data_IF_705862729812
#
_entry.id   IF_705862729812
#
_cell.length_a   1.000
_cell.length_b   1.000
_cell.length_c   1.000
_cell.angle_alpha   90.00
_cell.angle_beta   90.00
_cell.angle_gamma   90.00
#
_symmetry.space_group_name_H-M   'P 1'
#
loop_
_entity.id
_entity.type
_entity.pdbx_description
1 polymer ?
#
# COMPACT_ATOMS: atom_id res chain seq x y z
N UNK A 1 -14.80 -12.16 -25.78
CA UNK A 1 -14.78 -11.18 -25.10
C UNK A 1 -13.31 -10.61 -24.56
N UNK A 2 -13.87 -9.13 -23.80
CA UNK A 2 -11.94 -9.15 -22.91
C UNK A 2 -12.69 -8.72 -21.75
N UNK A 3 -11.66 -9.32 -20.99
CA UNK A 3 -12.01 -9.41 -19.32
C UNK A 3 -10.68 -8.13 -18.59
N UNK A 4 -11.49 -7.58 -18.03
CA UNK A 4 -10.43 -6.05 -17.55
C UNK A 4 -10.00 -6.33 -16.49
N UNK A 5 -8.48 -6.13 -16.12
CA UNK A 5 -7.54 -5.93 -14.83
C UNK A 5 -7.78 -4.52 -14.59
N UNK A 6 -8.55 -4.72 -12.90
CA UNK A 6 -8.81 -3.12 -12.79
C UNK A 6 -8.04 -3.12 -11.01
N UNK A 7 -7.85 -2.33 -10.76
CA UNK A 7 -6.86 -1.23 -10.02
C UNK A 7 -7.97 -0.91 -9.02
N UNK A 8 -7.96 -0.83 -7.35
CA UNK A 8 -8.85 -0.05 -7.08
C UNK A 8 -7.84 0.63 -5.66
N UNK A 9 -7.93 2.16 -5.93
CA UNK A 9 -6.96 3.21 -5.33
C UNK A 9 -7.61 3.13 -3.87
N UNK A 10 -9.29 2.65 -3.68
CA UNK A 10 -10.15 3.09 -2.56
C UNK A 10 -10.85 4.18 -2.77
N UNK A 11 -10.88 4.98 -3.69
CA UNK A 11 -11.71 6.04 -4.13
C UNK A 11 -12.40 5.36 -5.73
N UNK A 12 -11.23 5.11 -6.83
CA UNK A 12 -11.65 4.75 -7.88
C UNK A 12 -10.93 3.54 -8.17
N UNK A 13 -11.94 2.96 -9.33
CA UNK A 13 -11.47 1.88 -10.20
C UNK A 13 -10.80 2.02 -11.59
N UNK A 14 -9.22 1.77 -11.76
CA UNK A 14 -9.05 2.34 -13.20
C UNK A 14 -8.82 0.62 -13.56
N UNK A 15 -8.87 0.56 -15.31
CA UNK A 15 -8.67 -0.52 -15.54
C UNK A 15 -6.92 -0.01 -16.36
N UNK A 16 -6.52 -1.59 -15.66
CA UNK A 16 -4.96 -1.20 -16.04
C UNK A 16 -4.29 -1.92 -16.66
N UNK A 17 -4.92 -3.16 -17.66
CA UNK A 17 -5.19 -4.49 -18.80
C UNK A 17 -6.06 -4.86 -19.20
N UNK A 18 -6.39 -5.77 -20.01
CA UNK A 18 -7.18 -6.77 -20.92
C UNK A 18 -6.50 -8.15 -21.02
N UNK A 19 -7.17 -9.06 -20.64
CA UNK A 19 -6.49 -10.57 -21.33
C UNK A 19 -7.86 -10.95 -22.30
N UNK A 20 -7.30 -11.06 -23.34
CA UNK A 20 -8.06 -11.26 -24.48
C UNK A 20 -8.64 -12.86 -24.61
N UNK A 21 -9.87 -13.13 -23.59
CA UNK A 21 -10.62 -14.37 -23.98
C UNK A 21 -10.88 -14.76 -25.37
N UNK A 22 -10.08 -16.31 -26.16
CA UNK A 22 -10.09 -16.20 -27.41
C UNK A 22 -10.57 -17.61 -27.24
N UNK A 23 -11.31 -18.45 -26.26
CA UNK A 23 -12.07 -19.52 -26.43
C UNK A 23 -13.61 -19.26 -26.44
N UNK A 24 -14.26 -18.06 -26.38
CA UNK A 24 -15.49 -17.47 -26.20
C UNK A 24 -16.07 -17.91 -27.90
N UNK A 25 -16.18 -18.41 -28.69
CA UNK A 25 -16.85 -19.11 -29.77
C UNK A 25 -18.33 -18.77 -29.29
N UNK A 26 -19.37 -18.66 -30.65
CA UNK A 26 -20.77 -18.33 -30.60
C UNK A 26 -21.59 -18.46 -29.76
N UNK A 27 -21.38 -19.26 -28.27
CA UNK A 27 -22.58 -19.76 -27.69
C UNK A 27 -22.39 -18.97 -26.04
N UNK A 28 -22.29 -18.20 -26.24
CA UNK A 28 -22.00 -17.00 -24.74
C UNK A 28 -23.22 -16.64 -24.49
N UNK A 29 -24.42 -16.86 -24.78
CA UNK A 29 -25.35 -16.41 -24.01
C UNK A 29 -25.82 -16.94 -23.04
N UNK A 30 -24.64 -17.93 -22.39
CA UNK A 30 -24.26 -17.95 -21.10
C UNK A 30 -23.13 -17.34 -20.38
N UNK A 31 -23.57 -16.16 -20.32
CA UNK A 31 -22.76 -15.50 -19.42
C UNK A 31 -22.97 -15.93 -18.23
N UNK A 32 -21.89 -16.58 -17.78
CA UNK A 32 -22.27 -17.45 -16.35
C UNK A 32 -22.79 -15.98 -15.46
N UNK A 33 -23.52 -16.14 -14.87
CA UNK A 33 -24.28 -14.48 -14.03
C UNK A 33 -24.19 -15.35 -12.41
N UNK A 34 -22.80 -14.41 -12.07
CA UNK A 34 -21.57 -14.74 -11.75
C UNK A 34 -20.33 -15.06 -11.49
N UNK A 35 -19.74 -14.57 -12.52
CA UNK A 35 -18.57 -13.98 -12.66
C UNK A 35 -18.11 -12.94 -12.32
N UNK A 36 -18.67 -12.89 -10.82
CA UNK A 36 -18.28 -11.88 -10.06
C UNK A 36 -17.70 -12.73 -8.81
N UNK A 37 -16.43 -13.36 -8.93
CA UNK A 37 -15.68 -14.23 -7.92
C UNK A 37 -14.81 -12.82 -7.94
N UNK A 38 -15.29 -11.78 -6.73
CA UNK A 38 -14.08 -11.21 -5.99
C UNK A 38 -13.68 -12.42 -5.25
N UNK A 39 -12.34 -13.04 -5.87
CA UNK A 39 -11.72 -13.94 -4.95
C UNK A 39 -11.50 -13.53 -3.59
N UNK A 40 -12.35 -14.58 -2.90
CA UNK A 40 -12.00 -13.98 -1.32
C UNK A 40 -10.78 -14.41 -1.09
N UNK A 41 -9.50 -14.02 -0.43
CA UNK A 41 -8.43 -14.45 0.06
C UNK A 41 -8.62 -15.28 1.59
N UNK A 42 -8.98 -16.61 0.98
CA UNK A 42 -9.05 -17.19 2.62
C UNK A 42 -8.97 -18.71 2.09
N UNK A 43 -7.73 -19.07 2.89
CA UNK A 43 -7.28 -19.85 4.18
C UNK A 43 -7.44 -21.43 3.16
N UNK A 44 -6.61 -22.03 2.60
CA UNK A 44 -6.79 -23.74 2.17
C UNK A 44 -6.00 -24.61 1.70
N UNK A 45 -5.73 -23.74 0.33
CA UNK A 45 -5.18 -24.64 -0.55
C UNK A 45 -3.27 -24.50 -1.19
N UNK A 46 -2.91 -25.21 -1.62
CA UNK A 46 -0.97 -25.31 -1.51
C UNK A 46 -0.89 -24.14 -2.25
N UNK A 47 -1.68 -23.38 -3.33
CA UNK A 47 -1.34 -22.35 -4.84
C UNK A 47 -2.53 -21.91 -4.58
N UNK A 48 -3.65 -21.26 -3.64
CA UNK A 48 -4.36 -20.67 -3.53
C UNK A 48 -4.89 -19.76 -4.95
N UNK A 49 -5.62 -20.54 -5.90
CA UNK A 49 -6.44 -20.08 -7.40
C UNK A 49 -6.81 -18.35 -6.85
N UNK A 50 -5.80 -17.21 -7.73
CA UNK A 50 -6.01 -16.14 -7.47
C UNK A 50 -4.91 -15.42 -6.52
N UNK A 51 -3.51 -16.31 -6.53
CA UNK A 51 -2.29 -15.82 -6.07
C UNK A 51 -1.92 -14.63 -7.33
N UNK A 52 -2.10 -13.47 -6.72
CA UNK A 52 -1.76 -12.42 -7.93
C UNK A 52 0.11 -12.32 -7.26
N UNK A 53 0.92 -12.98 -8.25
CA UNK A 53 2.91 -12.85 -7.75
C UNK A 53 3.48 -11.73 -8.50
N UNK A 54 3.96 -10.64 -7.60
CA UNK A 54 4.63 -10.14 -8.11
C UNK A 54 5.71 -10.12 -8.50
N UNK A 55 6.84 -10.43 -9.29
CA UNK A 55 8.16 -10.75 -9.44
C UNK A 55 8.91 -9.35 -9.78
N UNK A 56 9.05 -8.67 -8.74
CA UNK A 56 10.05 -7.42 -8.47
C UNK A 56 11.06 -6.87 -8.91
N UNK A 57 12.00 -8.27 -9.41
CA UNK A 57 13.07 -8.80 -10.24
C UNK A 57 12.81 -8.80 -11.58
N UNK A 58 12.26 -9.12 -12.30
CA UNK A 58 12.08 -9.42 -13.66
C UNK A 58 11.26 -8.75 -13.97
N UNK A 59 10.67 -7.80 -13.69
CA UNK A 59 9.04 -6.63 -13.81
C UNK A 59 8.05 -7.28 -14.56
N UNK A 60 7.47 -8.26 -13.59
CA UNK A 60 6.41 -9.17 -14.30
C UNK A 60 5.07 -9.30 -13.28
N UNK A 61 4.34 -9.20 -13.57
CA UNK A 61 3.11 -9.80 -12.62
C UNK A 61 2.37 -10.95 -13.32
N UNK A 62 2.43 -11.52 -12.41
CA UNK A 62 2.36 -13.35 -12.39
C UNK A 62 0.77 -13.84 -12.07
N UNK A 63 -0.04 -13.84 -13.13
CA UNK A 63 -1.49 -14.54 -12.33
C UNK A 63 -1.35 -15.89 -12.81
N UNK A 64 -2.05 -16.70 -11.84
CA UNK A 64 -2.83 -18.33 -11.94
C UNK A 64 -4.41 -18.33 -12.49
N UNK A 65 -4.33 -18.70 -13.43
CA UNK A 65 -5.31 -18.48 -14.56
C UNK A 65 -5.71 -20.57 -14.98
N UNK A 66 -7.06 -20.64 -14.28
CA UNK A 66 -7.58 -21.79 -14.60
C UNK A 66 -8.14 -22.06 -16.11
N UNK A 67 -8.19 -22.90 -17.21
CA UNK A 67 -8.62 -23.21 -17.65
C UNK A 67 -9.82 -24.18 -17.96
N UNK A 68 -11.26 -23.19 -18.39
CA UNK A 68 -12.29 -24.38 -18.46
C UNK A 68 -12.90 -24.47 -19.75
N UNK A 69 -11.70 -24.55 -21.06
CA UNK A 69 -12.06 -25.17 -22.64
C UNK A 69 -12.55 -26.81 -22.20
N UNK A 70 -13.24 -26.96 -23.00
CA UNK A 70 -13.82 -28.60 -23.22
C UNK A 70 -13.82 -28.37 -25.24
N UNK A 71 -13.41 -29.65 -25.10
CA UNK A 71 -12.98 -30.07 -26.50
C UNK A 71 -11.94 -29.84 -27.44
N UNK A 72 -11.13 -30.11 -28.35
CA UNK A 72 -10.06 -30.35 -29.13
C UNK A 72 -9.88 -29.09 -30.04
N UNK A 73 -8.81 -28.63 -30.15
CA UNK A 73 -7.62 -28.88 -29.77
C UNK A 73 -8.01 -27.20 -28.33
N UNK A 74 -7.82 -28.03 -27.23
CA UNK A 74 -7.85 -26.86 -26.19
C UNK A 74 -6.07 -26.52 -25.72
N UNK A 75 -5.97 -24.90 -26.25
CA UNK A 75 -4.55 -24.61 -26.51
C UNK A 75 -3.68 -25.06 -24.74
N UNK A 76 -4.59 -24.23 -23.68
CA UNK A 76 -4.10 -24.34 -22.48
C UNK A 76 -4.51 -25.66 -21.77
N UNK A 77 -4.72 -26.38 -22.19
CA UNK A 77 -5.53 -27.97 -21.47
C UNK A 77 -6.83 -27.60 -21.20
N UNK A 78 -7.58 -29.34 -21.20
CA UNK A 78 -8.41 -29.56 -21.08
C UNK A 78 -9.26 -28.89 -19.31
N UNK A 79 -10.18 -28.08 -19.73
CA UNK A 79 -11.21 -28.11 -18.33
C UNK A 79 -10.58 -28.50 -16.87
N UNK A 80 -9.94 -27.30 -15.99
CA UNK A 80 -9.66 -27.84 -14.79
C UNK A 80 -8.03 -27.52 -14.73
N UNK A 81 -7.12 -27.38 -15.61
CA UNK A 81 -5.82 -27.22 -16.22
C UNK A 81 -5.74 -25.73 -15.61
N UNK A 82 -4.78 -25.17 -14.58
CA UNK A 82 -3.97 -24.25 -14.23
C UNK A 82 -3.27 -23.87 -15.16
N UNK A 83 -3.01 -22.79 -15.46
CA UNK A 83 -1.36 -22.28 -16.32
C UNK A 83 -1.44 -20.63 -15.52
N UNK A 84 -0.18 -19.90 -15.81
CA UNK A 84 0.52 -19.09 -15.86
C UNK A 84 0.39 -17.67 -16.68
N UNK A 85 -0.01 -16.74 -16.53
CA UNK A 85 -0.01 -15.90 -17.45
C UNK A 85 1.04 -14.72 -16.46
N UNK A 86 1.87 -14.29 -17.44
CA UNK A 86 2.86 -13.08 -16.85
C UNK A 86 2.36 -12.00 -17.56
N UNK A 87 2.04 -10.36 -17.46
CA UNK A 87 2.09 -9.47 -17.20
C UNK A 87 3.80 -8.35 -17.39
N UNK A 88 4.16 -8.64 -18.40
CA UNK A 88 5.78 -8.13 -18.53
C UNK A 88 5.58 -6.69 -18.79
N UNK A 89 6.74 -5.98 -18.26
CA UNK A 89 6.93 -4.13 -18.39
C UNK A 89 6.86 -3.61 -17.64
N UNK A 90 6.28 -4.52 -16.11
CA UNK A 90 6.57 -3.52 -14.65
C UNK A 90 8.12 -2.93 -14.93
N UNK A 91 8.26 -1.70 -14.29
CA UNK A 91 9.70 -1.16 -14.04
C UNK A 91 9.91 -2.60 -12.68
N UNK A 92 11.11 -3.18 -13.12
CA UNK A 92 12.45 -3.86 -12.00
C UNK A 92 12.34 -3.01 -10.73
N UNK A 93 12.53 -3.63 -9.60
CA UNK A 93 12.97 -2.89 -8.23
C UNK A 93 14.30 -2.45 -8.91
N UNK A 94 15.51 -2.82 -9.62
CA UNK A 94 16.65 -2.02 -9.93
C UNK A 94 16.04 -0.51 -10.74
N UNK A 95 15.04 -1.15 -11.45
CA UNK A 95 14.51 0.22 -12.79
C UNK A 95 14.07 1.69 -11.22
N UNK A 96 13.46 0.97 -10.24
CA UNK A 96 13.23 1.95 -9.40
C UNK A 96 14.23 2.49 -8.50
N UNK A 97 15.13 1.71 -8.19
CA UNK A 97 16.67 2.52 -7.42
C UNK A 97 16.92 3.19 -8.22
N UNK A 98 17.21 2.54 -9.38
CA UNK A 98 18.13 3.92 -10.44
C UNK A 98 17.13 5.08 -10.75
N UNK A 99 15.84 5.16 -10.86
CA UNK A 99 15.09 6.31 -11.06
C UNK A 99 14.86 6.88 -10.25
N UNK A 100 14.96 6.44 -8.76
CA UNK A 100 14.47 7.16 -7.68
C UNK A 100 15.63 8.34 -7.16
N UNK A 101 15.15 9.28 -8.11
CA UNK A 101 16.01 10.85 -7.45
C UNK A 101 14.83 11.08 -5.86
N UNK A 102 15.54 11.00 -5.10
CA UNK A 102 14.69 11.39 -3.84
C UNK A 102 14.17 12.89 -3.95
N UNK A 103 13.06 13.02 -4.12
CA UNK A 103 12.16 14.34 -4.46
C UNK A 103 11.74 14.99 -3.00
N UNK A 104 11.71 16.20 -3.18
CA UNK A 104 12.91 17.35 -2.30
C UNK A 104 13.16 16.85 -1.29
N UNK A 105 13.83 17.75 0.13
CA UNK A 105 14.21 17.46 1.40
C UNK A 105 12.68 17.54 2.27
N UNK A 106 11.65 16.98 1.82
CA UNK A 106 10.23 17.71 2.53
C UNK A 106 9.83 16.19 2.79
N UNK A 107 8.94 15.77 4.01
CA UNK A 107 7.70 14.70 4.10
C UNK A 107 6.87 15.76 4.01
N UNK A 108 5.79 14.80 3.73
CA UNK A 108 4.37 15.41 3.25
C UNK A 108 3.35 14.56 3.23
N UNK A 109 1.83 14.94 4.22
CA UNK A 109 0.73 14.57 4.48
C UNK A 109 0.01 15.14 4.48
N UNK A 110 -1.37 14.02 3.93
CA UNK A 110 -2.30 14.97 4.61
C UNK A 110 -3.45 14.52 5.90
N UNK A 111 -3.84 15.44 6.35
CA UNK A 111 -4.66 15.74 7.45
C UNK A 111 -5.36 14.59 7.45
N UNK A 112 -5.68 13.87 8.23
CA UNK A 112 -6.70 12.67 8.29
C UNK A 112 -8.28 13.00 8.88
N UNK A 113 -9.49 12.20 8.58
CA UNK A 113 -10.32 12.52 9.11
C UNK A 113 -10.71 12.73 10.77
N UNK A 114 -9.38 11.11 11.18
CA UNK A 114 -9.75 11.40 12.44
C UNK A 114 -7.86 11.21 12.58
N UNK A 115 -7.59 12.11 12.97
CA UNK A 115 -5.89 11.79 13.44
C UNK A 115 -5.62 10.70 14.85
N UNK A 116 -4.90 9.68 14.16
CA UNK A 116 -4.87 8.79 15.93
C UNK A 116 -6.09 8.58 16.34
N UNK A 117 -7.19 8.42 15.81
CA UNK A 117 -8.75 8.56 16.45
C UNK A 117 -9.60 9.56 17.20
N UNK A 118 -8.19 10.81 17.34
CA UNK A 118 -8.96 11.64 17.70
C UNK A 118 -10.09 12.79 16.58
N UNK A 119 -10.78 13.40 17.42
CA UNK A 119 -11.66 14.10 16.82
C UNK A 119 -11.16 15.16 15.74
N UNK A 120 -10.28 15.50 15.86
CA UNK A 120 -9.36 17.09 14.95
C UNK A 120 -7.80 16.81 15.35
N UNK A 121 -6.80 17.30 14.82
CA UNK A 121 -5.83 17.75 15.46
C UNK A 121 -5.51 19.37 16.16
N UNK A 122 -4.56 19.73 17.00
CA UNK A 122 -4.14 20.79 17.26
C UNK A 122 -2.83 21.15 16.28
N UNK A 123 -2.35 20.22 16.07
CA UNK A 123 -1.01 20.12 16.14
C UNK A 123 -0.24 19.06 15.97
N UNK A 124 0.70 18.85 15.40
CA UNK A 124 1.48 17.70 15.42
C UNK A 124 3.13 17.70 15.09
N UNK A 125 3.42 16.66 15.74
CA UNK A 125 5.29 16.45 15.80
C UNK A 125 5.49 15.25 14.79
N UNK A 126 6.44 15.36 14.04
CA UNK A 126 6.93 14.79 13.01
C UNK A 126 8.94 14.02 13.71
N UNK A 127 8.71 12.77 13.77
CA UNK A 127 10.09 12.26 14.18
C UNK A 127 10.92 11.07 13.08
N UNK A 128 12.19 11.30 13.29
CA UNK A 128 12.51 10.00 11.90
C UNK A 128 13.65 9.14 13.08
N UNK A 129 13.93 7.86 12.39
CA UNK A 129 14.61 6.98 13.23
C UNK A 129 15.53 6.22 12.14
N UNK A 130 16.40 5.27 12.71
CA UNK A 130 17.15 4.36 11.21
C UNK A 130 15.85 3.66 11.71
N UNK A 131 15.55 2.41 10.24
CA UNK A 131 14.91 1.37 9.80
C UNK A 131 15.08 0.07 10.69
N UNK A 132 16.65 -0.07 11.34
CA UNK A 132 16.59 -0.56 11.67
C UNK A 132 16.45 -1.11 13.54
N UNK A 133 16.21 0.45 14.06
CA UNK A 133 15.30 0.62 14.90
C UNK A 133 13.81 0.63 14.91
N UNK A 134 12.79 0.33 13.71
CA UNK A 134 11.66 0.55 13.88
C UNK A 134 10.66 -0.19 14.73
N UNK A 135 10.15 0.29 15.52
CA UNK A 135 9.39 -0.43 16.54
C UNK A 135 10.26 0.25 18.14
N UNK A 136 11.25 0.42 17.98
CA UNK A 136 11.50 0.61 19.23
C UNK A 136 11.45 3.01 19.52
N UNK A 137 10.63 3.23 19.39
CA UNK A 137 9.80 4.63 19.32
C UNK A 137 10.86 5.60 19.98
N UNK A 138 11.62 5.09 21.00
CA UNK A 138 12.84 5.58 22.15
C UNK A 138 13.97 6.31 21.51
N UNK A 139 14.05 5.82 20.66
CA UNK A 139 15.05 6.09 19.71
C UNK A 139 14.75 6.93 18.86
N UNK A 140 13.65 7.47 18.30
CA UNK A 140 13.43 8.81 17.04
C UNK A 140 14.19 10.05 17.90
N UNK A 141 14.44 10.57 16.66
CA UNK A 141 15.09 11.92 16.86
C UNK A 141 13.61 12.83 16.48
N UNK A 142 12.90 14.00 16.93
CA UNK A 142 11.95 14.80 16.33
C UNK A 142 12.55 15.59 15.17
N UNK A 143 11.78 15.61 13.99
CA UNK A 143 12.50 16.60 13.28
C UNK A 143 11.91 18.15 12.87
N UNK A 144 10.36 17.61 13.30
CA UNK A 144 9.76 19.36 13.62
C UNK A 144 8.60 19.01 14.45
N UNK A 145 8.50 19.73 15.15
CA UNK A 145 7.47 19.84 16.42
C UNK A 145 6.68 20.76 16.48
N UNK A 146 5.01 20.89 17.19
CA UNK A 146 4.17 21.92 17.22
C UNK A 146 3.43 22.62 15.92
N UNK A 147 3.71 21.62 14.85
CA UNK A 147 3.34 22.46 13.51
C UNK A 147 2.12 21.71 12.57
N UNK A 148 0.67 22.41 12.37
CA UNK A 148 1.29 24.32 12.08
C UNK A 148 0.84 24.85 13.08
N UNK A 149 1.08 26.43 13.13
CA UNK A 149 0.78 26.87 14.18
C UNK A 149 -0.37 27.24 14.76
N UNK A 150 -1.46 26.77 13.81
CA UNK A 150 -2.81 27.01 13.81
C UNK A 150 -3.32 26.04 13.31
N UNK A 151 -4.64 25.55 14.73
CA UNK A 151 -5.03 24.20 13.90
C UNK A 151 -5.38 23.34 12.48
N UNK A 152 -4.95 22.73 12.09
CA UNK A 152 -5.27 22.51 10.58
C UNK A 152 -6.93 21.86 10.44
N UNK A 153 -6.92 21.59 9.32
CA UNK A 153 -7.95 21.62 8.54
C UNK A 153 -8.20 20.20 8.39
N UNK A 154 -9.61 19.26 7.89
CA UNK A 154 -9.33 17.93 7.44
C UNK A 154 -8.73 18.13 5.83
N UNK A 155 -8.30 17.09 5.25
CA UNK A 155 -7.52 17.42 4.12
C UNK A 155 -6.87 18.19 3.91
N UNK A 156 -6.46 19.15 4.60
CA UNK A 156 -4.56 20.13 4.47
C UNK A 156 -3.62 19.52 4.56
N UNK A 157 -2.92 19.63 3.40
CA UNK A 157 -1.39 19.31 2.92
C UNK A 157 -0.38 20.13 3.90
N UNK A 158 0.42 19.32 4.90
CA UNK A 158 1.40 19.35 5.68
C UNK A 158 2.91 18.83 4.69
N UNK A 159 3.38 19.93 5.23
CA UNK A 159 5.19 19.24 4.72
C UNK A 159 5.90 19.92 5.66
N UNK A 160 6.63 18.75 6.18
CA UNK A 160 8.17 19.17 7.05
C UNK A 160 9.18 19.02 6.22
N UNK A 161 10.17 19.67 6.43
CA UNK A 161 11.44 19.86 6.39
C UNK A 161 12.60 18.33 6.78
N UNK A 162 12.73 17.99 5.99
CA UNK A 162 13.70 17.02 5.59
C UNK A 162 15.59 16.90 5.36
N UNK A 163 15.71 17.75 6.15
CA UNK A 163 17.41 17.64 6.26
C UNK A 163 18.11 16.29 6.37
N UNK A 164 17.70 15.21 6.15
CA UNK A 164 18.61 13.91 6.47
C UNK A 164 19.85 13.71 5.01
N UNK A 165 20.63 13.42 5.19
CA UNK A 165 21.35 12.60 3.62
C UNK A 165 20.63 11.70 3.41
N UNK A 166 20.90 11.38 2.01
CA UNK A 166 20.29 9.64 1.23
C UNK A 166 21.41 9.04 2.68
N UNK A 167 20.17 7.87 2.98
CA UNK A 167 21.05 7.05 3.55
C UNK A 167 21.78 6.28 2.81
N UNK A 168 22.77 5.63 3.58
CA UNK A 168 24.08 4.74 3.32
C UNK A 168 23.40 3.23 2.08
N UNK A 169 23.79 2.54 1.28
CA UNK A 169 23.53 1.13 0.59
C UNK A 169 22.89 0.44 2.26
N UNK A 170 21.69 -0.15 2.34
CA UNK A 170 21.62 -1.51 3.31
C UNK A 170 20.88 -0.75 4.74
N UNK A 171 20.80 0.61 4.28
CA UNK A 171 20.02 1.66 5.58
C UNK A 171 19.00 2.59 4.77
N UNK A 172 17.94 3.05 5.60
CA UNK A 172 17.40 4.03 5.64
C UNK A 172 16.65 4.37 7.17
N UNK A 173 15.57 5.36 6.84
CA UNK A 173 14.84 6.13 8.02
C UNK A 173 13.43 6.04 7.84
N UNK A 174 12.94 5.49 8.81
CA UNK A 174 11.75 5.96 9.19
C UNK A 174 11.03 7.37 9.72
N UNK A 175 9.71 7.88 9.59
CA UNK A 175 9.55 8.94 9.62
C UNK A 175 7.92 8.76 10.28
N UNK A 176 7.76 8.97 11.05
CA UNK A 176 6.42 9.27 12.29
C UNK A 176 5.72 10.25 12.76
N UNK A 177 4.53 10.88 12.53
CA UNK A 177 4.00 12.07 12.90
C UNK A 177 2.53 11.31 14.48
N UNK A 178 3.15 12.27 15.08
CA UNK A 178 2.28 12.11 16.30
C UNK A 178 1.47 13.32 16.39
N UNK A 179 -0.07 13.45 16.79
CA UNK A 179 -0.72 14.37 16.66
C UNK A 179 -0.90 14.65 17.71
N UNK A 180 -1.56 15.83 18.35
CA UNK A 180 -2.03 16.17 19.63
C UNK A 180 -2.96 16.99 19.30
N UNK A 181 -4.18 17.02 20.47
CA UNK A 181 -5.53 17.31 20.08
C UNK A 181 -5.87 17.74 21.92
N UNK A 182 -6.26 18.95 22.46
CA UNK A 182 -7.32 18.81 23.27
C UNK A 182 -6.28 18.56 24.60
N UNK A 183 -4.68 18.79 24.36
CA UNK A 183 -3.18 18.19 25.47
C UNK A 183 -3.20 17.08 25.51
N UNK A 184 -4.38 15.68 24.79
CA UNK A 184 -3.67 14.63 24.26
C UNK A 184 -2.88 14.52 23.09
N UNK A 185 -1.79 14.03 23.16
CA UNK A 185 -0.71 13.11 22.17
C UNK A 185 -1.02 12.20 21.94
N UNK A 186 -1.15 11.16 20.66
CA UNK A 186 -0.96 10.20 20.01
C UNK A 186 -0.31 9.92 18.38
N UNK A 187 0.65 8.67 18.39
CA UNK A 187 1.01 8.76 16.91
C UNK A 187 1.48 6.78 16.59
N UNK A 188 0.75 6.61 15.32
CA UNK A 188 0.88 5.22 15.28
C UNK A 188 -0.91 4.46 15.50
N UNK A 189 -1.09 3.19 14.62
CA UNK A 189 -1.97 3.07 14.74
C UNK A 189 -1.79 1.38 15.84
N UNK A 190 -1.74 1.19 16.70
CA UNK A 190 -2.32 0.42 18.04
C UNK A 190 -3.90 -0.23 18.03
N UNK A 191 -3.97 -1.63 17.21
CA UNK A 191 -5.29 -2.44 18.41
C UNK A 191 -5.44 -3.06 18.99
N UNK A 192 -6.46 -2.29 20.35
CA UNK A 192 -6.72 -2.51 21.34
C UNK A 192 -8.33 -2.84 21.17
N UNK A 193 -8.04 -4.39 21.61
CA UNK A 193 -9.95 -4.90 22.02
C UNK A 193 -10.60 -4.41 20.35
N UNK A 194 -10.32 -4.89 19.10
CA UNK A 194 -10.80 -4.84 18.29
C UNK A 194 -11.01 -3.38 16.94
N UNK A 195 -10.74 -2.13 18.09
CA UNK A 195 -10.26 -0.96 17.75
C UNK A 195 -8.72 -0.44 17.73
N UNK A 196 -8.97 0.10 16.35
CA UNK A 196 -7.86 0.60 16.38
C UNK A 196 -7.34 2.14 16.87
N UNK A 197 -6.64 2.71 17.77
CA UNK A 197 -6.67 3.88 18.44
C UNK A 197 -4.66 4.10 18.52
N UNK A 198 -4.09 5.49 18.77
CA UNK A 198 -2.70 5.91 18.67
C UNK A 198 -2.50 5.40 19.60
N UNK A 199 -1.32 5.25 19.53
CA UNK A 199 -0.21 4.51 20.69
C UNK A 199 0.59 5.89 21.94
N UNK A 200 0.42 5.49 23.03
CA UNK A 200 1.23 6.18 24.13
C UNK A 200 2.41 6.62 23.52
N UNK A 201 1.95 8.33 23.78
CA UNK A 201 2.95 8.99 23.17
C UNK A 201 4.27 8.52 24.47
N UNK A 202 4.21 8.83 25.41
CA UNK A 202 5.53 8.02 26.58
C UNK A 202 6.57 7.60 26.11
N UNK A 203 6.65 6.62 24.94
CA UNK A 203 7.44 5.96 24.07
C UNK A 203 8.09 6.90 23.08
N UNK A 204 7.77 7.55 23.07
CA UNK A 204 8.30 8.89 22.18
C UNK A 204 9.12 9.81 22.85
N UNK A 205 10.47 10.16 22.60
CA UNK A 205 11.17 11.40 23.03
C UNK A 205 10.66 12.50 22.74
N UNK A 206 10.84 13.77 23.79
CA UNK A 206 10.39 14.81 23.60
C UNK A 206 10.26 15.34 22.26
N UNK A 207 10.03 15.96 21.56
CA UNK A 207 10.00 16.69 20.49
C UNK A 207 10.66 18.37 21.24
N UNK A 208 11.54 18.98 20.99
CA UNK A 208 12.01 19.59 21.15
C UNK A 208 12.74 20.13 19.70
N UNK A 209 12.00 21.30 19.41
CA UNK A 209 12.29 21.66 17.55
C UNK A 209 13.54 22.53 18.69
N UNK A 210 14.56 22.55 17.94
CA UNK A 210 16.03 23.66 18.01
C UNK A 210 15.19 24.84 17.78
#
# INVERSE_FOLDING_TARGET
MNLEVVRYDGVAEHTIGFFQDKCSGTNVDQAIPGFREAITIGAGDALGAGTLLFDDKNGRLVIPIQSHCKGSPCPYGDNGVFWLAAIEGFATTFDVLQTYTPHPAQVGFRVPYMPEGMAAADSFDTYWGDLSTVGNWGQAHGLQCHYPASPPARGDYLTVADPLPSPQPGHGYYYVTAATYQGQTRYGRKTNGGRLSGRDPAQLPRCSGD
#
